data_IF_084828256346
#
_entry.id   IF_084828256346
#
_cell.length_a   1.000
_cell.length_b   1.000
_cell.length_c   1.000
_cell.angle_alpha   90.00
_cell.angle_beta   90.00
_cell.angle_gamma   90.00
#
_symmetry.space_group_name_H-M   'P 1'
#
loop_
_entity.id
_entity.type
_entity.pdbx_description
1 polymer ?
#
# COMPACT_ATOMS: atom_id res chain seq x y z
N UNK A 1 -11.26 5.52 -16.59
CA UNK A 1 -12.61 6.46 -15.90
C UNK A 1 -13.79 6.94 -17.09
N UNK A 2 -12.96 8.02 -18.06
CA UNK A 2 -14.60 8.41 -18.92
C UNK A 2 -15.56 7.36 -19.48
N UNK A 3 -14.97 6.50 -19.46
CA UNK A 3 -16.18 5.48 -20.29
C UNK A 3 -17.20 5.00 -18.86
N UNK A 4 -16.82 5.06 -17.94
CA UNK A 4 -17.70 4.43 -16.77
C UNK A 4 -18.24 6.37 -16.78
N UNK A 5 -17.90 6.92 -16.69
CA UNK A 5 -18.42 8.92 -16.41
C UNK A 5 -19.71 8.76 -17.51
N UNK A 6 -19.38 8.51 -18.68
CA UNK A 6 -20.45 8.59 -19.55
C UNK A 6 -21.73 7.61 -19.87
N UNK A 7 -21.40 6.22 -19.48
CA UNK A 7 -22.24 5.36 -19.05
C UNK A 7 -23.05 5.66 -18.06
N UNK A 8 -22.56 6.02 -16.69
CA UNK A 8 -23.66 6.63 -15.75
C UNK A 8 -24.50 7.62 -16.21
N UNK A 9 -24.21 8.89 -16.84
CA UNK A 9 -24.81 9.96 -17.36
C UNK A 9 -25.75 9.80 -18.47
N UNK A 10 -25.98 8.40 -19.53
CA UNK A 10 -26.67 7.77 -20.22
C UNK A 10 -27.75 7.16 -19.12
N UNK A 11 -27.68 6.11 -18.39
CA UNK A 11 -28.25 5.49 -18.06
C UNK A 11 -27.46 5.41 -16.13
N UNK A 12 -28.01 6.25 -15.11
CA UNK A 12 -27.56 5.67 -13.83
C UNK A 12 -28.03 4.84 -13.09
N UNK A 13 -29.31 4.43 -13.56
CA UNK A 13 -30.29 3.17 -12.77
C UNK A 13 -29.25 2.10 -12.98
N UNK A 14 -29.46 1.80 -14.45
CA UNK A 14 -28.48 0.42 -14.64
C UNK A 14 -27.25 0.82 -14.31
N UNK A 15 -26.39 1.64 -14.41
CA UNK A 15 -24.90 1.66 -14.43
C UNK A 15 -24.83 1.05 -12.35
N UNK A 16 -25.96 1.91 -11.76
CA UNK A 16 -25.54 1.33 -10.38
C UNK A 16 -26.11 -0.50 -10.38
N UNK A 17 -27.11 -0.57 -10.84
CA UNK A 17 -27.74 -2.11 -10.67
C UNK A 17 -26.25 -3.01 -11.30
N UNK A 18 -25.68 -2.81 -12.47
CA UNK A 18 -24.99 -2.82 -13.02
C UNK A 18 -23.35 -3.69 -11.80
N UNK A 19 -22.52 -2.52 -11.71
CA UNK A 19 -21.51 -2.52 -10.13
C UNK A 19 -22.37 -2.92 -8.77
N UNK A 20 -23.60 -2.87 -8.73
CA UNK A 20 -23.86 -2.92 -7.23
C UNK A 20 -23.13 -4.46 -6.63
N UNK A 21 -23.51 -5.29 -7.24
CA UNK A 21 -22.49 -6.49 -6.61
C UNK A 21 -21.04 -6.60 -6.36
N UNK A 22 -19.93 -5.81 -7.62
CA UNK A 22 -18.52 -5.34 -7.52
C UNK A 22 -18.41 -4.51 -5.80
N UNK A 23 -19.69 -3.46 -5.84
CA UNK A 23 -19.21 -2.63 -4.73
C UNK A 23 -19.64 -3.11 -3.58
N UNK A 24 -20.83 -4.17 -3.42
CA UNK A 24 -20.88 -4.75 -1.97
C UNK A 24 -20.13 -5.46 -1.91
N UNK A 25 -18.92 -6.53 -2.72
CA UNK A 25 -18.47 -7.24 -2.28
C UNK A 25 -16.84 -6.32 -2.19
N UNK A 26 -16.67 -5.48 -2.84
CA UNK A 26 -15.32 -4.46 -2.12
C UNK A 26 -16.15 -4.00 -0.41
N UNK A 27 -17.14 -3.65 0.00
CA UNK A 27 -17.65 -3.20 1.06
C UNK A 27 -17.59 -4.30 2.10
N UNK A 28 -18.17 -5.32 1.83
CA UNK A 28 -17.95 -6.43 2.64
C UNK A 28 -16.22 -6.99 2.96
N UNK A 29 -15.42 -6.63 1.84
CA UNK A 29 -14.13 -7.19 2.18
C UNK A 29 -12.94 -6.00 3.20
N UNK A 30 -13.74 -4.94 3.15
CA UNK A 30 -13.26 -3.29 4.01
C UNK A 30 -13.60 -3.67 5.48
N UNK A 31 -14.89 -4.12 5.01
CA UNK A 31 -15.85 -4.27 6.70
C UNK A 31 -14.66 -5.48 7.92
N UNK A 32 -14.27 -6.10 6.60
CA UNK A 32 -14.20 -7.76 7.60
C UNK A 32 -12.72 -7.15 7.71
N UNK A 33 -11.82 -6.17 6.87
CA UNK A 33 -10.38 -5.41 7.05
C UNK A 33 -10.60 -4.98 8.55
N UNK A 34 -11.30 -4.46 8.58
CA UNK A 34 -11.31 -3.19 9.65
C UNK A 34 -11.56 -4.35 11.53
N UNK A 35 -12.62 -5.11 11.13
CA UNK A 35 -12.67 -5.36 11.99
C UNK A 35 -11.30 -6.90 12.34
N UNK A 36 -10.59 -7.38 11.63
CA UNK A 36 -9.44 -7.36 11.77
C UNK A 36 -8.48 -6.69 11.52
N UNK A 37 -8.26 -5.67 11.84
CA UNK A 37 -6.63 -4.65 11.58
C UNK A 37 -6.54 -4.81 13.30
N UNK A 38 -7.41 -4.92 14.45
CA UNK A 38 -6.81 -4.26 15.46
C UNK A 38 -5.92 -5.98 15.99
N UNK A 39 -6.02 -6.88 15.27
CA UNK A 39 -5.57 -8.45 16.02
C UNK A 39 -4.25 -8.49 14.92
N UNK A 40 -3.81 -7.42 14.17
CA UNK A 40 -2.37 -7.80 13.05
C UNK A 40 -1.34 -7.18 13.80
N UNK A 41 -0.61 -7.63 14.47
CA UNK A 41 0.35 -6.75 15.26
C UNK A 41 1.89 -7.07 14.08
N UNK A 42 2.69 -6.25 14.00
CA UNK A 42 3.89 -6.25 12.78
C UNK A 42 4.80 -6.65 14.21
N UNK A 43 5.46 -7.32 13.83
CA UNK A 43 6.27 -8.54 14.64
C UNK A 43 7.83 -7.81 13.81
N UNK A 44 8.69 -7.67 14.97
CA UNK A 44 10.40 -6.96 14.24
C UNK A 44 10.81 -6.92 13.48
N UNK A 45 10.59 -8.14 12.10
CA UNK A 45 11.41 -8.07 10.98
C UNK A 45 10.37 -6.94 10.20
N UNK A 46 9.21 -7.00 10.22
CA UNK A 46 8.52 -5.66 9.51
C UNK A 46 8.59 -4.77 9.93
N UNK A 47 8.92 -4.14 11.14
CA UNK A 47 9.86 -2.83 11.95
C UNK A 47 11.20 -2.67 11.30
N UNK A 48 11.73 -3.62 11.12
CA UNK A 48 13.16 -3.53 10.93
C UNK A 48 13.14 -3.26 8.91
N UNK A 49 12.48 -3.66 8.68
CA UNK A 49 12.43 -3.55 7.08
C UNK A 49 11.96 -2.31 6.92
N UNK A 50 10.80 -1.47 7.45
CA UNK A 50 10.20 -0.67 7.28
C UNK A 50 11.52 0.74 7.39
N UNK A 51 12.11 0.67 8.89
CA UNK A 51 13.18 1.64 8.59
C UNK A 51 14.51 1.26 7.98
N UNK A 52 14.89 0.12 7.40
CA UNK A 52 16.18 -0.16 6.83
C UNK A 52 15.25 0.70 5.18
N UNK A 53 14.39 0.41 5.18
CA UNK A 53 13.87 1.05 3.28
C UNK A 53 13.68 2.68 3.55
N UNK A 54 13.49 3.35 4.87
CA UNK A 54 13.31 4.75 4.84
C UNK A 54 14.81 4.92 5.08
N UNK A 55 15.73 4.38 5.34
CA UNK A 55 16.77 4.75 5.58
C UNK A 55 17.76 4.69 4.22
N UNK A 56 17.49 3.30 3.30
CA UNK A 56 18.26 3.64 2.23
C UNK A 56 17.73 4.23 1.17
N UNK A 57 16.20 4.88 1.54
CA UNK A 57 16.27 5.90 0.22
C UNK A 57 16.38 6.94 1.12
N UNK A 58 16.90 7.66 1.68
CA UNK A 58 17.66 8.74 2.66
C UNK A 58 16.11 9.62 2.59
N UNK A 59 14.85 8.82 3.66
CA UNK A 59 14.06 9.48 3.97
C UNK A 59 14.28 10.16 5.68
N UNK A 60 13.83 11.05 5.96
CA UNK A 60 14.14 11.96 6.80
C UNK A 60 13.10 11.62 7.54
N UNK A 61 13.31 10.82 9.27
CA UNK A 61 12.46 10.97 10.57
C UNK A 61 11.67 10.18 10.00
N UNK A 62 11.29 9.24 11.76
CA UNK A 62 10.37 8.13 11.57
C UNK A 62 8.75 8.17 10.89
N UNK A 63 8.34 9.03 10.43
CA UNK A 63 6.98 9.25 9.61
C UNK A 63 7.16 8.44 8.66
N UNK A 64 7.97 8.26 7.94
CA UNK A 64 8.35 6.93 6.95
C UNK A 64 7.69 5.74 7.40
N UNK A 65 8.85 5.09 8.32
CA UNK A 65 8.72 3.98 8.77
C UNK A 65 7.38 3.69 9.36
N UNK A 66 6.45 4.62 9.93
CA UNK A 66 5.74 4.44 10.54
C UNK A 66 4.19 4.44 9.68
N UNK A 67 4.74 5.13 8.32
CA UNK A 67 3.75 4.68 7.43
C UNK A 67 3.64 4.13 7.01
N UNK A 68 4.70 3.03 6.45
CA UNK A 68 4.63 1.88 5.80
C UNK A 68 4.23 0.27 6.49
N UNK A 69 4.80 0.77 7.75
CA UNK A 69 3.87 -0.57 8.90
C UNK A 69 2.39 -0.46 8.79
N UNK A 70 1.59 0.84 9.36
CA UNK A 70 0.23 1.04 8.98
C UNK A 70 -0.59 0.73 8.00
N UNK A 71 0.43 1.13 6.40
CA UNK A 71 -0.11 0.73 5.02
C UNK A 71 0.09 -0.82 5.17
N UNK A 72 1.39 -1.60 5.28
CA UNK A 72 1.35 -3.07 5.11
C UNK A 72 0.28 -3.90 6.16
N UNK A 73 0.01 -3.67 7.72
CA UNK A 73 -0.83 -3.79 8.52
C UNK A 73 -1.90 -3.61 7.93
N UNK A 74 -2.52 -2.35 7.47
CA UNK A 74 -3.99 -2.03 6.39
C UNK A 74 -4.32 -3.06 5.13
N UNK A 75 -2.88 -3.55 4.57
CA UNK A 75 -3.21 -3.89 3.09
C UNK A 75 -3.43 -5.71 3.97
N UNK A 76 -2.46 -6.07 4.44
CA UNK A 76 -2.15 -7.95 5.22
C UNK A 76 -4.04 -7.34 5.33
N UNK A 77 -4.40 -6.80 6.25
CA UNK A 77 -6.15 -6.91 7.08
C UNK A 77 -7.26 -6.90 5.61
N UNK A 78 -6.90 -6.19 4.63
CA UNK A 78 -7.72 -6.28 3.25
C UNK A 78 -7.58 -7.26 2.53
N UNK A 79 -6.47 -7.96 2.64
CA UNK A 79 -6.68 -9.56 2.09
C UNK A 79 -6.55 -10.13 2.38
N UNK A 80 -7.05 -9.98 4.16
CA UNK A 80 -7.46 -11.30 4.55
C UNK A 80 -6.32 -12.16 5.44
N UNK A 81 -5.33 -11.86 5.11
CA UNK A 81 -3.96 -12.42 6.47
C UNK A 81 -3.99 -11.90 7.73
N UNK A 82 -3.51 -12.81 8.23
CA UNK A 82 -3.48 -12.20 9.80
C UNK A 82 -2.07 -12.17 10.48
N UNK A 83 -1.21 -11.92 9.41
CA UNK A 83 0.40 -11.45 9.54
C UNK A 83 0.83 -10.84 8.62
N UNK A 84 1.57 -10.04 8.71
CA UNK A 84 2.28 -9.03 7.90
C UNK A 84 2.84 -9.86 6.76
N UNK A 85 3.29 -9.37 5.66
CA UNK A 85 3.87 -10.33 4.63
C UNK A 85 4.67 -9.45 3.73
N UNK A 86 5.72 -9.96 3.43
CA UNK A 86 6.89 -8.92 2.65
C UNK A 86 5.85 -8.13 1.84
N UNK A 87 5.19 -8.75 0.64
CA UNK A 87 4.55 -7.77 -0.39
C UNK A 87 3.70 -7.59 0.23
N UNK A 88 3.20 -7.14 1.30
CA UNK A 88 2.32 -5.84 1.79
C UNK A 88 3.10 -4.91 1.83
N UNK A 89 4.53 -5.27 2.73
CA UNK A 89 5.70 -3.99 2.84
C UNK A 89 6.28 -3.15 1.56
N UNK A 90 5.86 -4.49 0.47
CA UNK A 90 6.65 -4.04 -0.52
C UNK A 90 5.75 -2.70 -1.01
N UNK A 91 4.57 -3.14 -1.03
CA UNK A 91 2.81 -2.34 -1.78
C UNK A 91 3.18 -1.28 -0.90
N UNK A 92 3.16 -1.18 0.49
CA UNK A 92 3.37 0.08 1.19
C UNK A 92 4.43 0.80 0.90
N UNK A 93 5.36 0.25 0.69
CA UNK A 93 6.70 1.30 0.10
C UNK A 93 6.35 2.13 -1.36
N UNK A 94 5.96 1.10 -1.85
CA UNK A 94 5.76 1.77 -3.34
C UNK A 94 4.69 2.85 -3.34
N UNK A 95 3.78 2.82 -2.00
CA UNK A 95 2.77 4.29 -2.09
C UNK A 95 3.65 5.10 -1.22
N UNK A 96 3.65 4.66 -0.09
CA UNK A 96 4.13 5.83 1.16
C UNK A 96 5.44 6.48 1.14
N UNK A 97 6.59 6.21 -0.01
CA UNK A 97 8.12 6.63 0.03
C UNK A 97 8.04 7.83 -1.29
N UNK A 98 7.51 7.60 -2.65
CA UNK A 98 8.03 8.67 -3.60
C UNK A 98 7.77 9.50 -3.60
N UNK A 99 7.10 10.09 -2.71
CA UNK A 99 6.53 12.03 -2.47
C UNK A 99 7.59 12.35 -1.23
N UNK A 100 8.15 11.04 -0.65
CA UNK A 100 8.96 11.98 0.84
C UNK A 100 10.64 12.04 0.67
N UNK A 101 10.41 11.28 -0.33
CA UNK A 101 12.33 11.33 -1.01
C UNK A 101 12.58 13.42 -1.30
N UNK A 102 13.56 13.28 -0.39
CA UNK A 102 14.59 14.35 -0.93
C UNK A 102 14.67 14.61 -2.25
N UNK A 103 14.56 15.88 -3.14
CA UNK A 103 14.73 15.83 -4.61
C UNK A 103 15.79 17.62 -4.97
N UNK A 104 16.70 17.02 -5.42
CA UNK A 104 17.43 18.38 -5.92
C UNK A 104 16.28 19.22 -6.76
N UNK A 105 17.08 20.45 -7.08
CA UNK A 105 15.97 21.06 -8.19
C UNK A 105 16.52 20.31 -9.07
N UNK A 106 15.69 20.12 -10.10
CA UNK A 106 15.95 19.49 -11.61
C UNK A 106 16.30 17.89 -11.37
N UNK A 107 16.30 17.34 -10.23
CA UNK A 107 15.86 15.85 -10.55
C UNK A 107 14.80 15.54 -10.68
N UNK A 108 14.72 14.21 -11.40
CA UNK A 108 13.64 13.53 -12.23
C UNK A 108 13.38 12.57 -10.62
N UNK A 109 12.45 13.24 -10.04
CA UNK A 109 12.54 12.61 -8.75
C UNK A 109 11.79 10.93 -8.95
N UNK A 110 12.08 10.53 -9.55
CA UNK A 110 11.72 8.79 -9.93
C UNK A 110 12.05 7.92 -8.91
N UNK A 111 11.18 7.30 -8.27
CA UNK A 111 12.03 6.41 -7.63
C UNK A 111 11.81 4.60 -8.81
N UNK A 112 12.92 4.31 -8.76
CA UNK A 112 13.00 2.80 -9.52
C UNK A 112 12.39 1.75 -8.72
N UNK A 113 11.26 1.37 -8.69
CA UNK A 113 10.58 0.35 -8.09
C UNK A 113 10.79 -0.80 -8.38
N UNK A 114 11.69 -1.39 -9.35
CA UNK A 114 12.39 -2.34 -9.39
C UNK A 114 13.47 -2.59 -9.03
N UNK A 115 14.51 -1.68 -8.99
CA UNK A 115 15.66 -1.62 -8.33
C UNK A 115 15.42 -1.53 -6.68
N UNK A 116 14.14 -0.95 -6.31
CA UNK A 116 13.97 -1.13 -4.85
C UNK A 116 13.29 -2.56 -4.47
N UNK A 117 12.62 -3.09 -5.42
CA UNK A 117 11.80 -4.49 -4.77
C UNK A 117 13.17 -5.49 -4.78
N UNK A 118 14.40 -5.31 -5.67
CA UNK A 118 15.46 -6.27 -5.91
C UNK A 118 15.84 -6.23 -5.13
N UNK A 119 16.27 -4.62 -4.36
CA UNK A 119 16.64 -4.54 -3.00
C UNK A 119 16.44 -5.28 -1.46
N UNK A 120 15.24 -4.88 -1.81
CA UNK A 120 14.34 -5.48 -0.34
C UNK A 120 14.45 -7.20 -0.76
N UNK A 121 14.25 -7.74 -1.78
CA UNK A 121 15.16 -9.08 -1.46
C UNK A 121 15.88 -9.66 -1.45
N UNK A 122 16.77 -8.71 -1.73
CA UNK A 122 18.35 -9.34 -1.32
C UNK A 122 18.20 -8.97 0.64
N UNK A 123 17.63 -8.04 0.69
CA UNK A 123 17.83 -7.72 2.25
C UNK A 123 17.28 -8.94 3.07
N UNK A 124 16.03 -9.71 2.76
CA UNK A 124 15.21 -10.60 3.17
C UNK A 124 16.31 -11.70 3.28
N UNK A 125 17.01 -11.83 2.98
CA UNK A 125 17.17 -13.30 2.25
C UNK A 125 18.78 -13.23 2.73
N UNK A 126 19.27 -12.05 3.26
CA UNK A 126 20.48 -12.14 4.67
C UNK A 126 20.25 -12.62 5.77
#
# INVERSE_FOLDING_TARGET
MIKRRLAFDADSENFIKRYAEQQQSLVDRIVKAREKLPYIVPDEETLDMAVEIALHLGVDGHRADLTIVKAAVAEAAFEGKDRVEFDHILKAARLALPHRMRRRPFEEGNLDMDKLEKWMRELKAA
#
